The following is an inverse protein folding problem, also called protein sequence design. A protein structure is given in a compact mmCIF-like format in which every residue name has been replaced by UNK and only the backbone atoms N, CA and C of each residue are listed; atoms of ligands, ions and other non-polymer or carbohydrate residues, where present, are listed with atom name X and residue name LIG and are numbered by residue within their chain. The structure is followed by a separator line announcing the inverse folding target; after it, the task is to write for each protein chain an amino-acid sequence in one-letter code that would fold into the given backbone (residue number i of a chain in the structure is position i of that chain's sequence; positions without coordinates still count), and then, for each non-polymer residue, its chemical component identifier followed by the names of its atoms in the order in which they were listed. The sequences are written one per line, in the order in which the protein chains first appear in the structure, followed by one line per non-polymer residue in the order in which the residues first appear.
data_IF_042628031822
#
_entry.id   IF_042628031822
#
_cell.length_a   1.000
_cell.length_b   1.000
_cell.length_c   1.000
_cell.angle_alpha   90.00
_cell.angle_beta   90.00
_cell.angle_gamma   90.00
#
_symmetry.space_group_name_H-M   'P 1'
#
loop_
_entity.id
_entity.type
_entity.pdbx_description
1 polymer ?
#
# COMPACT_ATOMS: atom_id res chain seq x y z
N UNK A 1 25.84 60.36 -12.57
CA UNK A 1 26.58 60.70 -13.57
C UNK A 1 27.70 59.60 -14.00
N UNK A 2 27.50 58.01 -14.43
CA UNK A 2 28.66 57.47 -14.97
C UNK A 2 28.01 56.01 -15.67
N UNK A 3 28.20 56.77 -17.07
CA UNK A 3 27.36 55.97 -18.32
C UNK A 3 28.07 55.03 -18.81
N UNK A 4 28.70 53.65 -18.26
CA UNK A 4 29.66 52.96 -19.25
C UNK A 4 28.81 51.94 -19.75
N UNK A 5 29.17 52.23 -20.72
CA UNK A 5 28.35 51.16 -22.10
C UNK A 5 29.65 49.91 -22.06
N UNK A 6 29.13 48.96 -21.90
CA UNK A 6 30.15 47.61 -22.21
C UNK A 6 29.53 47.33 -23.24
N UNK A 7 29.52 47.47 -24.65
CA UNK A 7 29.64 47.19 -25.94
C UNK A 7 31.34 46.36 -26.29
N UNK A 8 31.16 45.35 -25.55
CA UNK A 8 32.40 44.28 -25.45
C UNK A 8 31.99 43.42 -26.87
N UNK A 9 32.43 43.29 -27.92
CA UNK A 9 32.22 42.46 -28.90
C UNK A 9 33.38 41.76 -29.25
N UNK A 10 33.04 40.52 -28.83
CA UNK A 10 34.45 39.90 -28.43
C UNK A 10 34.06 38.97 -29.81
N UNK A 11 35.14 39.22 -30.65
CA UNK A 11 35.00 38.74 -32.17
C UNK A 11 36.76 37.93 -31.99
N UNK A 12 36.87 36.32 -31.43
CA UNK A 12 37.45 35.52 -31.91
C UNK A 12 37.17 34.64 -33.19
N UNK A 13 38.54 34.89 -33.74
CA UNK A 13 38.54 34.44 -35.11
C UNK A 13 38.86 32.51 -35.02
N UNK A 14 37.13 32.21 -35.91
CA UNK A 14 37.30 31.01 -36.06
C UNK A 14 36.60 30.05 -35.18
N UNK A 15 35.69 30.94 -34.14
CA UNK A 15 34.44 29.90 -33.56
C UNK A 15 33.78 30.49 -34.32
N UNK A 16 32.76 29.40 -34.38
CA UNK A 16 30.84 30.11 -35.02
C UNK A 16 30.37 30.15 -33.52
N UNK A 17 29.56 31.15 -33.12
CA UNK A 17 28.98 31.80 -31.91
C UNK A 17 27.53 31.15 -32.31
N UNK A 18 27.07 30.99 -33.44
CA UNK A 18 25.81 30.46 -33.11
C UNK A 18 25.93 28.86 -33.05
N UNK A 19 26.67 28.27 -33.92
CA UNK A 19 26.64 26.64 -33.48
C UNK A 19 27.03 26.38 -32.27
N UNK A 20 27.82 27.05 -31.25
CA UNK A 20 28.29 27.24 -30.16
C UNK A 20 26.94 27.50 -28.86
N UNK A 21 26.16 28.52 -29.41
CA UNK A 21 25.02 28.91 -28.42
C UNK A 21 24.08 27.55 -28.46
N UNK A 22 23.56 27.05 -29.85
CA UNK A 22 23.05 25.65 -30.69
C UNK A 22 23.16 24.77 -29.56
N UNK A 23 24.35 24.52 -29.34
CA UNK A 23 25.48 23.26 -28.66
C UNK A 23 24.85 23.38 -27.35
N UNK A 24 24.78 24.73 -26.70
CA UNK A 24 24.75 24.84 -25.38
C UNK A 24 23.21 24.78 -25.15
N UNK A 25 22.46 24.96 -26.56
CA UNK A 25 21.12 25.54 -25.33
C UNK A 25 20.66 23.76 -25.83
N UNK A 26 20.95 22.76 -26.29
CA UNK A 26 20.91 21.53 -26.72
C UNK A 26 21.50 20.76 -25.27
N UNK A 27 22.09 20.85 -24.75
CA UNK A 27 23.00 20.63 -23.72
C UNK A 27 21.91 20.77 -22.23
N UNK A 28 21.69 21.84 -22.62
CA UNK A 28 20.61 22.66 -21.26
C UNK A 28 19.43 22.03 -21.49
N UNK A 29 18.97 21.68 -23.07
CA UNK A 29 17.39 20.54 -22.91
C UNK A 29 17.84 19.17 -22.60
N UNK A 30 18.68 18.94 -22.69
CA UNK A 30 18.64 16.92 -22.60
C UNK A 30 19.43 16.91 -20.64
N UNK A 31 20.00 17.91 -20.42
CA UNK A 31 19.76 18.10 -18.85
C UNK A 31 18.64 18.37 -18.16
N UNK A 32 17.79 19.42 -18.66
CA UNK A 32 16.31 19.47 -18.20
C UNK A 32 15.28 18.47 -18.15
N UNK A 33 15.78 17.36 -19.28
CA UNK A 33 14.59 16.56 -19.55
C UNK A 33 15.31 15.30 -18.44
N UNK A 34 16.56 14.73 -18.75
CA UNK A 34 17.60 14.02 -17.25
C UNK A 34 16.89 14.55 -16.06
N UNK A 35 16.56 15.75 -15.53
CA UNK A 35 16.44 16.21 -14.44
C UNK A 35 15.03 15.96 -14.21
N UNK A 36 14.18 15.83 -14.88
CA UNK A 36 12.69 16.18 -15.07
C UNK A 36 12.39 14.27 -14.90
N UNK A 37 13.16 12.94 -15.81
CA UNK A 37 13.25 11.62 -15.56
C UNK A 37 13.40 11.19 -14.09
N UNK A 38 14.49 11.86 -13.59
CA UNK A 38 15.03 11.88 -12.19
C UNK A 38 13.76 11.98 -11.12
N UNK A 39 12.89 13.58 -11.14
CA UNK A 39 11.81 13.76 -10.80
C UNK A 39 10.85 12.78 -10.72
N UNK A 40 10.67 12.40 -11.46
CA UNK A 40 9.33 11.15 -12.03
C UNK A 40 9.52 10.15 -11.20
N UNK A 41 10.67 9.50 -11.46
CA UNK A 41 10.93 8.31 -10.85
C UNK A 41 11.02 8.05 -9.46
N UNK A 42 11.70 9.38 -8.95
CA UNK A 42 11.65 9.84 -7.45
C UNK A 42 10.18 10.07 -7.09
N UNK A 43 8.95 10.48 -7.86
CA UNK A 43 7.82 10.47 -7.00
C UNK A 43 7.28 9.12 -7.43
N UNK A 44 7.43 8.44 -8.18
CA UNK A 44 6.81 7.09 -8.46
C UNK A 44 7.18 6.25 -7.00
N UNK A 45 8.53 6.43 -7.11
CA UNK A 45 9.23 5.65 -6.07
C UNK A 45 8.29 5.74 -4.41
N UNK A 46 8.23 7.27 -4.52
CA UNK A 46 7.31 7.74 -2.98
C UNK A 46 5.87 7.16 -2.88
N UNK A 47 5.79 7.52 -4.20
CA UNK A 47 3.60 7.00 -4.04
C UNK A 47 3.77 5.77 -3.95
N UNK A 48 4.51 4.18 -4.45
CA UNK A 48 4.72 3.03 -4.39
C UNK A 48 4.78 2.94 -2.62
N UNK A 49 6.25 3.51 -2.23
CA UNK A 49 6.07 3.35 -0.72
C UNK A 49 4.98 3.77 0.37
N UNK A 50 4.32 4.54 -0.32
CA UNK A 50 3.22 4.89 0.59
C UNK A 50 1.89 4.03 0.68
N UNK A 51 1.87 3.18 -0.63
CA UNK A 51 0.70 1.71 -0.74
C UNK A 51 1.21 0.58 0.55
N UNK A 52 -0.29 0.92 1.31
CA UNK A 52 -0.06 -0.01 2.12
C UNK A 52 -1.24 -1.61 1.70
N UNK A 53 -0.73 -2.84 2.62
CA UNK A 53 -1.37 -3.76 2.46
C UNK A 53 -3.02 -3.79 2.37
N UNK A 54 -3.19 -3.15 2.90
CA UNK A 54 -4.63 -2.90 3.35
C UNK A 54 -5.20 -2.30 1.81
N UNK A 55 -4.77 -1.22 1.43
CA UNK A 55 -5.40 -0.49 0.24
C UNK A 55 -4.98 -1.38 -1.44
N UNK A 56 -4.05 -2.19 -0.55
CA UNK A 56 -4.11 -3.46 -2.48
C UNK A 56 -5.03 -4.15 -2.14
N UNK A 57 -5.21 -4.59 -1.08
CA UNK A 57 -6.38 -5.89 -0.39
C UNK A 57 -7.60 -5.31 -0.96
N UNK A 58 -7.96 -4.23 -0.46
CA UNK A 58 -9.56 -2.85 -0.40
C UNK A 58 -9.76 -2.84 -2.22
N UNK A 59 -8.52 -2.94 -3.06
CA UNK A 59 -8.31 -2.71 -4.38
C UNK A 59 -8.57 -4.15 -4.50
N UNK A 60 -8.40 -5.17 -4.54
CA UNK A 60 -8.29 -6.66 -5.33
C UNK A 60 -9.72 -7.14 -5.55
N UNK A 61 -9.37 -7.76 -6.81
CA UNK A 61 -10.97 -8.08 -7.52
C UNK A 61 -10.63 -9.41 -7.49
N UNK A 62 -11.51 -10.88 -7.45
CA UNK A 62 -11.20 -12.44 -7.12
C UNK A 62 -10.72 -12.35 -5.89
N UNK A 63 -10.37 -13.95 -5.99
CA UNK A 63 -10.06 -14.95 -5.32
C UNK A 63 -8.28 -14.16 -4.51
N UNK A 64 -7.86 -14.21 -3.57
CA UNK A 64 -6.82 -13.76 -3.54
C UNK A 64 -6.22 -14.88 -2.36
N UNK A 65 -5.54 -15.02 -2.15
CA UNK A 65 -4.45 -16.20 -1.19
C UNK A 65 -3.48 -15.19 -0.14
N UNK A 66 -3.72 -15.63 0.78
CA UNK A 66 -2.66 -14.70 2.18
C UNK A 66 -2.47 -15.90 2.75
N UNK A 67 -0.95 -15.82 2.64
CA UNK A 67 -0.12 -16.96 3.81
C UNK A 67 0.01 -15.99 5.13
N UNK A 68 -0.07 -17.04 6.19
CA UNK A 68 -0.11 -16.33 7.51
C UNK A 68 1.08 -16.93 8.22
N UNK A 69 1.81 -15.97 9.32
CA UNK A 69 2.08 -16.78 10.16
C UNK A 69 1.89 -18.11 10.86
N UNK A 70 3.08 -18.79 11.20
CA UNK A 70 2.24 -20.23 11.61
C UNK A 70 2.40 -21.18 10.32
N UNK A 71 1.77 -20.69 9.02
CA UNK A 71 1.98 -21.52 8.06
C UNK A 71 0.62 -21.61 7.43
N UNK A 72 -0.32 -21.18 7.82
CA UNK A 72 -1.67 -21.37 7.73
C UNK A 72 -1.85 -20.37 6.01
N UNK A 73 -2.65 -21.04 5.12
CA UNK A 73 -3.24 -20.35 4.05
C UNK A 73 -4.30 -20.05 3.92
N UNK A 74 -4.84 -18.98 4.10
CA UNK A 74 -6.66 -18.24 3.26
C UNK A 74 -6.56 -18.27 1.96
N UNK A 75 -7.62 -18.25 1.47
CA UNK A 75 -8.25 -18.04 0.20
C UNK A 75 -9.22 -17.87 0.11
N UNK A 76 -9.58 -16.56 -0.53
CA UNK A 76 -11.06 -16.38 -0.67
C UNK A 76 -11.29 -15.01 -1.55
N UNK A 77 -12.69 -14.28 -1.86
CA UNK A 77 -12.98 -12.73 -2.05
C UNK A 77 -12.85 -12.23 -0.94
N UNK A 78 -12.32 -11.30 -1.19
CA UNK A 78 -12.10 -9.89 0.18
C UNK A 78 -13.67 -9.51 0.15
N UNK A 79 -14.17 -8.95 1.21
CA UNK A 79 -15.68 -8.96 1.25
C UNK A 79 -15.41 -7.53 2.23
N UNK A 80 -14.36 -7.64 3.07
CA UNK A 80 -13.89 -5.77 3.40
C UNK A 80 -12.80 -5.86 4.26
N UNK A 81 -11.85 -4.47 4.38
CA UNK A 81 -10.24 -4.20 4.21
C UNK A 81 -10.62 -3.35 5.30
N UNK A 82 -9.53 -2.97 6.54
CA UNK A 82 -9.60 -2.05 7.14
C UNK A 82 -7.96 -2.17 7.31
N UNK A 83 -7.36 -1.16 8.36
CA UNK A 83 -6.19 -1.23 7.99
C UNK A 83 -5.06 -1.87 9.20
N UNK A 84 -6.65 -2.79 10.08
CA UNK A 84 -5.59 -3.75 10.44
C UNK A 84 -6.18 -5.04 10.37
N UNK A 85 -7.43 -5.58 9.84
CA UNK A 85 -8.14 -7.08 9.16
C UNK A 85 -8.31 -6.68 8.22
N UNK A 86 -9.07 -8.18 7.42
CA UNK A 86 -9.04 -8.13 6.37
C UNK A 86 -10.88 -9.05 6.29
N UNK A 87 -11.59 -8.95 6.08
CA UNK A 87 -12.82 -10.50 5.68
C UNK A 87 -12.86 -10.32 4.77
N UNK A 88 -12.29 -12.03 4.69
CA UNK A 88 -12.70 -12.84 3.25
C UNK A 88 -13.34 -13.81 3.32
N UNK A 89 -14.57 -14.17 1.55
CA UNK A 89 -14.89 -15.30 1.77
C UNK A 89 -14.58 -16.22 1.46
N UNK A 90 -14.27 -17.19 1.96
CA UNK A 90 -13.58 -18.47 0.90
C UNK A 90 -14.69 -19.82 1.31
N UNK A 91 -14.52 -20.71 0.31
CA UNK A 91 -15.55 -22.33 0.19
C UNK A 91 -15.69 -22.49 1.81
N UNK A 92 -15.19 -22.36 2.86
CA UNK A 92 -15.62 -22.91 3.87
C UNK A 92 -16.16 -21.66 4.94
N UNK A 93 -16.49 -20.71 4.57
CA UNK A 93 -17.04 -19.81 4.90
C UNK A 93 -16.51 -18.14 5.11
N UNK A 94 -16.46 -17.62 6.01
CA UNK A 94 -16.29 -16.37 5.78
C UNK A 94 -14.72 -16.16 7.00
N UNK A 95 -13.79 -15.71 6.89
CA UNK A 95 -12.50 -15.67 7.91
C UNK A 95 -12.42 -14.06 7.91
N UNK A 96 -12.05 -13.67 9.27
CA UNK A 96 -11.62 -12.89 9.50
C UNK A 96 -10.06 -12.61 9.50
N UNK A 97 -8.88 -12.01 9.12
CA UNK A 97 -7.48 -12.50 9.07
C UNK A 97 -6.78 -11.09 9.39
N UNK A 98 -6.16 -10.84 10.86
CA UNK A 98 -5.50 -9.76 11.15
C UNK A 98 -4.25 -9.90 10.36
N UNK A 99 -3.60 -8.57 9.76
CA UNK A 99 -2.95 -8.13 8.85
C UNK A 99 -1.66 -7.92 9.75
N UNK A 100 -1.24 -8.37 10.63
CA UNK A 100 -0.19 -8.02 11.28
C UNK A 100 -0.18 -9.85 11.33
N UNK A 101 -0.54 -10.57 10.56
CA UNK A 101 -0.70 -11.77 10.88
C UNK A 101 -0.49 -12.60 9.17
N UNK A 102 -0.25 -12.03 8.48
CA UNK A 102 0.53 -12.36 6.37
C UNK A 102 1.46 -11.70 6.07
N UNK A 103 1.88 -12.81 6.12
CA UNK A 103 3.27 -13.07 5.44
C UNK A 103 3.47 -12.96 3.91
N UNK A 104 2.22 -12.84 3.02
CA UNK A 104 2.43 -13.21 2.03
C UNK A 104 0.87 -12.89 1.17
N UNK A 105 0.78 -12.41 0.03
CA UNK A 105 -0.61 -12.01 -0.19
C UNK A 105 -1.04 -12.56 -2.09
N UNK A 106 -1.05 -12.97 -3.12
CA UNK A 106 -1.04 -13.37 -4.11
C UNK A 106 -2.71 -13.83 -4.65
N UNK A 107 -3.44 -13.33 -5.82
CA UNK A 107 -2.66 -12.82 -6.70
C UNK A 107 -2.39 -11.42 -6.30
N UNK A 108 -2.02 -10.16 -6.50
CA UNK A 108 -2.75 -8.96 -6.22
C UNK A 108 -2.38 -7.89 -7.15
N UNK A 109 -3.27 -7.67 -8.06
CA UNK A 109 -3.58 -6.79 -8.90
C UNK A 109 -2.76 -5.17 -8.52
N UNK A 110 -2.61 -4.79 -9.63
CA UNK A 110 -2.23 -3.01 -9.82
C UNK A 110 -3.32 -2.16 -8.70
N UNK A 111 -4.66 -2.13 -8.71
CA UNK A 111 -5.41 -1.69 -8.51
C UNK A 111 -5.99 -1.53 -6.81
N UNK A 112 -5.50 -0.13 -6.60
CA UNK A 112 -5.18 0.25 -4.85
C UNK A 112 -6.48 0.77 -4.26
N UNK A 113 -7.01 0.46 -3.48
CA UNK A 113 -8.11 1.27 -3.19
C UNK A 113 -7.62 2.97 -2.70
N UNK A 114 -8.79 3.88 -2.47
CA UNK A 114 -8.79 5.01 -1.88
C UNK A 114 -8.19 4.69 -0.57
N UNK A 115 -7.11 5.67 0.14
CA UNK A 115 -7.65 5.73 1.73
C UNK A 115 -8.59 6.00 2.85
N UNK A 116 -9.80 6.77 1.56
CA UNK A 116 -10.97 6.83 2.13
C UNK A 116 -11.70 5.80 1.85
N UNK A 117 -11.56 4.61 1.19
CA UNK A 117 -12.24 3.56 1.16
C UNK A 117 -12.42 2.55 2.01
N UNK A 118 -11.14 2.73 2.94
CA UNK A 118 -10.92 1.42 3.56
C UNK A 118 -11.34 2.27 4.70
N UNK A 119 -12.42 1.70 5.20
CA UNK A 119 -13.38 1.59 6.60
C UNK A 119 -12.26 1.95 7.66
N UNK A 120 -11.87 2.97 8.50
CA UNK A 120 -11.10 3.76 9.10
C UNK A 120 -12.21 2.94 10.24
N UNK A 121 -12.24 2.13 11.34
CA UNK A 121 -12.86 2.21 12.81
C UNK A 121 -13.73 0.88 13.01
N UNK A 122 -14.00 -0.04 12.32
CA UNK A 122 -14.72 -0.76 13.41
C UNK A 122 -13.43 -1.74 13.24
N UNK A 123 -13.04 -1.64 14.86
CA UNK A 123 -11.63 -2.36 15.52
C UNK A 123 -12.28 -3.79 15.45
N UNK A 124 -11.08 -4.97 15.84
CA UNK A 124 -11.43 -6.11 15.61
C UNK A 124 -12.51 -6.53 17.12
N UNK A 125 -12.18 -6.20 18.14
CA UNK A 125 -12.81 -5.73 19.53
C UNK A 125 -14.31 -5.89 19.12
N UNK A 126 -15.09 -4.94 18.30
CA UNK A 126 -16.44 -4.82 18.09
C UNK A 126 -16.66 -5.70 17.04
N UNK A 127 -16.35 -6.26 16.23
CA UNK A 127 -16.74 -7.70 15.57
C UNK A 127 -16.83 -8.94 16.53
N UNK A 128 -15.92 -8.72 17.64
CA UNK A 128 -15.86 -10.25 18.06
C UNK A 128 -16.41 -9.98 19.26
N UNK A 129 -17.16 -9.24 19.63
CA UNK A 129 -18.41 -8.78 21.01
C UNK A 129 -19.29 -9.06 20.03
N UNK A 130 -19.70 -8.23 19.15
CA UNK A 130 -20.93 -9.06 18.08
C UNK A 130 -21.08 -10.27 18.09
N UNK A 131 -20.04 -10.96 17.18
CA UNK A 131 -19.77 -12.74 17.11
C UNK A 131 -20.39 -13.07 18.90
N UNK A 132 -19.80 -12.56 19.47
CA UNK A 132 -20.06 -13.35 21.42
C UNK A 132 -21.29 -13.34 21.70
N UNK A 133 -21.99 -11.62 21.38
CA UNK A 133 -23.47 -12.19 21.46
C UNK A 133 -24.46 -12.51 20.63
N UNK A 134 -23.90 -13.02 19.81
CA UNK A 134 -24.80 -13.74 18.70
C UNK A 134 -24.93 -15.37 19.36
N UNK A 135 -23.56 -15.28 19.60
CA UNK A 135 -23.61 -16.77 20.61
C UNK A 135 -22.91 -17.78 19.09
N UNK A 136 -22.29 -17.18 17.69
CA UNK A 136 -21.65 -17.58 17.14
C UNK A 136 -20.38 -18.81 16.93
N UNK A 137 -20.67 -19.86 16.98
CA UNK A 137 -18.92 -20.91 17.38
C UNK A 137 -17.89 -20.33 15.86
N UNK A 138 -17.28 -20.17 16.50
CA UNK A 138 -15.99 -19.75 16.01
C UNK A 138 -14.82 -20.55 15.78
N UNK A 139 -14.08 -20.90 14.53
CA UNK A 139 -12.24 -21.63 14.61
C UNK A 139 -11.37 -19.90 14.48
N UNK A 140 -10.93 -20.64 15.82
CA UNK A 140 -9.40 -19.48 16.02
C UNK A 140 -8.15 -20.58 16.07
N UNK A 141 -7.48 -19.70 15.08
CA UNK A 141 -5.99 -20.25 14.32
C UNK A 141 -5.15 -19.23 14.74
N UNK A 142 -4.42 -19.36 15.29
CA UNK A 142 -3.01 -18.60 15.67
C UNK A 142 -1.69 -19.35 15.70
N UNK A 143 -0.59 -18.97 16.26
CA UNK A 143 1.19 -19.77 15.97
C UNK A 143 0.68 -20.34 17.46
N UNK A 144 -0.02 -20.43 18.26
CA UNK A 144 -0.27 -21.04 19.48
C UNK A 144 -1.33 -22.42 19.47
N UNK A 145 -1.72 -22.52 18.26
CA UNK A 145 -2.68 -23.41 17.70
C UNK A 145 -4.05 -22.92 17.81
N UNK A 146 -4.87 -24.31 16.81
CA UNK A 146 -6.57 -23.95 16.75
C UNK A 146 -7.49 -24.34 18.34
N UNK A 147 -8.18 -23.47 17.78
CA UNK A 147 -9.66 -23.46 19.17
C UNK A 147 -10.63 -23.46 18.04
N UNK A 148 -11.47 -24.65 18.73
CA UNK A 148 -12.96 -23.93 18.12
C UNK A 148 -13.70 -24.30 19.70
N UNK A 149 -14.94 -23.26 19.73
CA UNK A 149 -15.74 -22.90 20.74
C UNK A 149 -16.56 -21.42 20.27
N UNK A 150 -16.79 -21.03 21.59
CA UNK A 150 -18.24 -19.52 21.87
C UNK A 150 -17.30 -19.12 22.38
N UNK A 151 -16.87 -17.65 21.71
CA UNK A 151 -16.82 -16.29 22.11
C UNK A 151 -17.15 -15.86 23.84
N UNK A 152 -17.00 -16.46 24.63
CA UNK A 152 -17.46 -15.60 25.98
C UNK A 152 -17.66 -14.37 26.77
N UNK A 153 -16.25 -13.58 26.58
CA UNK A 153 -16.23 -12.29 26.76
C UNK A 153 -15.07 -11.72 25.76
N UNK A 154 -14.82 -10.58 25.88
CA UNK A 154 -13.79 -9.82 24.99
C UNK A 154 -13.32 -8.49 25.52
N UNK A 155 -12.09 -9.34 25.69
CA UNK A 155 -11.71 -7.82 26.69
C UNK A 155 -10.55 -6.91 25.64
N UNK A 156 -9.43 -6.58 26.12
CA UNK A 156 -8.52 -5.33 25.60
C UNK A 156 -7.99 -6.19 24.74
N UNK A 157 -7.04 -7.39 25.53
CA UNK A 157 -5.90 -7.66 24.79
C UNK A 157 -6.03 -9.27 24.36
N UNK A 158 -7.16 -9.98 24.84
CA UNK A 158 -7.56 -11.33 24.94
C UNK A 158 -9.37 -11.61 24.60
N UNK A 159 -9.12 -12.85 24.25
CA UNK A 159 -10.81 -12.86 24.69
C UNK A 159 -10.89 -14.96 25.58
N UNK A 160 -12.03 -14.88 25.65
CA UNK A 160 -12.40 -16.08 26.71
C UNK A 160 -13.46 -16.82 26.05
N UNK A 161 -12.75 -17.98 25.37
CA UNK A 161 -13.85 -18.80 24.54
C UNK A 161 -14.08 -20.27 25.44
N UNK A 162 -15.23 -20.57 25.23
CA UNK A 162 -15.94 -21.96 25.58
C UNK A 162 -15.69 -22.52 24.82
N UNK A 163 -15.29 -23.89 24.73
CA UNK A 163 -14.84 -24.95 24.21
C UNK A 163 -15.91 -26.02 23.91
#
# INVERSE_FOLDING_TARGET
MWSALWAGVWHRRGMDMSAFIAELEARFDEQRVRDLEELIDELTDAERASVTLSARLAGASGIVTLALRGGQVVSGQILDSTRTWVLMRGENGDSLVMLSAVVGAWPLGRSVARESSIRGGVGVGHVLRELSARGVGVAIESDGGDHRGIIVAVYADHVDVAL
#
